data_IF_208984321564
#
_entry.id   IF_208984321564
#
_cell.length_a   1.000
_cell.length_b   1.000
_cell.length_c   1.000
_cell.angle_alpha   90.00
_cell.angle_beta   90.00
_cell.angle_gamma   90.00
#
_symmetry.space_group_name_H-M   'P 1'
#
loop_
_entity.id
_entity.type
_entity.pdbx_description
1 polymer ?
#
# COMPACT_ATOMS: atom_id res chain seq x y z
N UNK A 1 -10.45 5.01 14.32
CA UNK A 1 -9.07 4.61 14.88
C UNK A 1 -8.15 4.54 13.87
N UNK A 2 -6.61 5.16 13.91
CA UNK A 2 -5.35 5.33 12.96
C UNK A 2 -4.38 4.63 13.50
N UNK A 3 -3.57 3.74 13.64
CA UNK A 3 -2.47 3.09 13.96
C UNK A 3 -1.44 3.39 13.05
N UNK A 4 -0.40 3.74 13.10
CA UNK A 4 0.95 4.00 12.23
C UNK A 4 1.98 2.94 12.83
N UNK A 5 2.74 2.54 11.96
CA UNK A 5 3.47 1.54 11.45
C UNK A 5 4.82 2.04 10.20
N UNK A 6 5.81 1.71 11.25
CA UNK A 6 7.27 1.93 10.51
C UNK A 6 7.54 0.58 9.81
N UNK A 7 7.63 0.11 8.45
CA UNK A 7 8.10 -0.84 8.09
C UNK A 7 9.09 -1.05 6.72
N UNK A 8 9.42 -1.61 6.23
CA UNK A 8 10.74 -2.01 5.42
C UNK A 8 11.84 -1.46 5.81
N UNK A 9 12.62 -1.34 4.87
CA UNK A 9 13.94 -0.98 4.83
C UNK A 9 13.85 0.94 4.87
N UNK A 10 12.89 1.41 4.06
CA UNK A 10 12.63 2.98 3.76
C UNK A 10 11.98 3.37 4.85
N UNK A 11 11.51 2.87 6.39
CA UNK A 11 10.53 3.12 7.13
C UNK A 11 9.34 4.05 6.58
N UNK A 12 9.16 3.01 5.65
CA UNK A 12 7.31 3.83 5.07
C UNK A 12 6.27 3.56 5.60
N UNK A 13 5.62 4.43 5.40
CA UNK A 13 4.12 4.58 6.78
C UNK A 13 3.26 3.27 6.21
N UNK A 14 2.77 2.46 6.95
CA UNK A 14 1.95 1.36 7.31
C UNK A 14 0.65 1.62 7.75
N UNK A 15 -0.36 2.14 7.44
CA UNK A 15 -1.34 2.66 8.51
C UNK A 15 -2.21 0.72 8.70
N UNK A 16 -2.94 1.33 9.84
CA UNK A 16 -4.46 0.08 10.19
C UNK A 16 -5.49 1.32 10.49
N UNK A 17 -6.53 1.20 9.57
CA UNK A 17 -7.28 2.11 9.86
C UNK A 17 -8.66 1.34 9.61
N UNK A 18 -9.73 2.01 10.92
CA UNK A 18 -10.87 1.27 11.29
C UNK A 18 -11.90 2.85 11.40
N UNK A 19 -13.15 2.55 10.78
CA UNK A 19 -13.87 3.10 11.33
C UNK A 19 -15.01 2.53 12.00
N UNK A 20 -14.50 1.37 12.44
CA UNK A 20 -15.50 0.53 13.18
C UNK A 20 -14.94 -0.38 14.44
N UNK A 21 -15.44 -1.00 15.21
CA UNK A 21 -14.58 -1.54 16.85
C UNK A 21 -14.40 -3.08 16.09
N UNK A 22 -14.52 -3.45 15.16
CA UNK A 22 -13.95 -4.76 15.03
C UNK A 22 -13.28 -5.00 13.80
N UNK A 23 -13.66 -4.28 12.63
CA UNK A 23 -12.81 -4.14 11.29
C UNK A 23 -12.02 -3.26 10.99
N UNK A 24 -11.00 -3.46 10.45
CA UNK A 24 -10.04 -2.52 9.64
C UNK A 24 -9.25 -2.70 8.50
N UNK A 25 -8.88 -1.84 7.69
CA UNK A 25 -8.14 -2.09 6.42
C UNK A 25 -6.48 -2.04 6.68
N UNK A 26 -6.15 -2.44 6.08
CA UNK A 26 -4.51 -1.95 6.05
C UNK A 26 -3.73 -1.02 5.04
N UNK A 27 -3.47 -0.19 5.01
CA UNK A 27 -2.85 0.92 4.05
C UNK A 27 -1.37 0.77 3.80
N UNK A 28 -1.15 0.55 2.44
CA UNK A 28 0.58 0.28 2.56
C UNK A 28 1.35 -0.64 2.90
N UNK A 29 1.32 -1.72 3.30
CA UNK A 29 1.96 -2.56 3.81
C UNK A 29 3.12 -2.39 2.99
N UNK A 30 4.43 -1.78 3.10
CA UNK A 30 5.38 -2.25 1.92
C UNK A 30 6.94 -3.01 3.16
N UNK A 31 6.35 -3.44 4.10
CA UNK A 31 7.41 -5.04 4.88
C UNK A 31 6.83 -5.16 6.17
N UNK A 32 7.36 -5.98 6.32
CA UNK A 32 7.83 -6.47 8.77
C UNK A 32 5.91 -7.11 8.57
N UNK A 33 5.51 -8.12 7.76
CA UNK A 33 4.32 -8.45 7.89
C UNK A 33 3.73 -9.31 9.27
N UNK A 34 5.09 -9.56 9.87
CA UNK A 34 4.71 -10.02 10.76
C UNK A 34 4.49 -9.11 11.99
N UNK A 35 4.80 -8.21 12.16
CA UNK A 35 5.04 -6.74 12.82
C UNK A 35 3.41 -6.12 12.66
N UNK A 36 3.19 -6.10 11.81
CA UNK A 36 1.70 -5.52 10.90
C UNK A 36 0.59 -6.46 11.54
N UNK A 37 0.64 -7.79 11.68
CA UNK A 37 0.30 -8.91 11.62
C UNK A 37 0.03 -8.91 13.55
N UNK A 38 0.58 -8.68 13.95
CA UNK A 38 0.63 -8.89 15.37
C UNK A 38 0.41 -7.71 15.89
N UNK A 39 0.21 -6.41 15.12
CA UNK A 39 -0.48 -5.24 15.70
C UNK A 39 -2.17 -5.42 15.57
N UNK A 40 -2.16 -6.03 14.47
CA UNK A 40 -3.78 -6.28 13.89
C UNK A 40 -4.80 -7.33 15.09
N UNK A 41 -3.49 -8.22 15.41
CA UNK A 41 -4.52 -8.99 16.62
C UNK A 41 -3.83 -8.15 18.31
N UNK A 42 -3.06 -7.73 18.34
CA UNK A 42 -2.66 -6.76 19.22
C UNK A 42 -4.49 -5.63 19.79
N UNK A 43 -4.73 -5.18 18.58
CA UNK A 43 -6.13 -4.32 18.50
C UNK A 43 -7.17 -4.99 18.22
N UNK A 44 -7.31 -6.51 18.13
CA UNK A 44 -8.26 -7.53 18.37
C UNK A 44 -9.12 -7.03 17.21
N UNK A 45 -8.60 -6.51 15.81
CA UNK A 45 -9.20 -6.30 14.74
C UNK A 45 -9.47 -7.11 14.03
N UNK A 46 -10.50 -7.66 13.03
CA UNK A 46 -10.41 -8.07 11.86
C UNK A 46 -10.43 -7.43 10.38
N UNK A 47 -9.18 -8.18 9.95
CA UNK A 47 -8.59 -6.63 8.24
C UNK A 47 -10.05 -7.31 7.62
N UNK A 48 -10.27 -6.33 6.41
CA UNK A 48 -10.92 -6.71 5.57
C UNK A 48 -10.90 -6.46 4.22
N UNK A 49 -9.53 -5.85 4.09
CA UNK A 49 -8.94 -5.45 3.18
C UNK A 49 -7.45 -4.92 3.20
N UNK A 50 -6.78 -5.05 2.02
CA UNK A 50 -5.71 -3.70 1.93
C UNK A 50 -5.59 -2.99 0.99
N UNK A 51 -5.40 -1.76 1.32
CA UNK A 51 -5.78 -0.68 0.17
C UNK A 51 -4.09 -0.20 0.16
N UNK A 52 -3.72 0.52 -1.00
CA UNK A 52 -2.68 0.98 -1.94
C UNK A 52 -3.02 2.21 -2.38
N UNK A 53 -1.90 2.89 -2.08
CA UNK A 53 -1.86 4.54 -2.41
C UNK A 53 -1.48 4.50 -3.31
N UNK A 54 -0.43 3.90 -3.98
CA UNK A 54 0.06 3.84 -5.48
C UNK A 54 1.18 2.43 -5.53
N UNK A 55 1.42 2.10 -6.34
CA UNK A 55 2.35 1.07 -6.41
C UNK A 55 3.84 0.33 -6.26
N UNK A 56 4.41 1.48 -5.80
CA UNK A 56 6.45 1.28 -5.32
C UNK A 56 6.36 0.25 -4.58
N UNK A 57 7.38 -0.61 -4.50
CA UNK A 57 7.08 -2.13 -3.67
C UNK A 57 7.73 -1.61 -2.25
N UNK A 58 7.80 -0.31 -1.85
CA UNK A 58 8.31 -0.16 -0.41
C UNK A 58 7.06 0.44 0.28
N UNK A 59 6.04 0.07 -0.36
CA UNK A 59 4.30 0.32 0.16
C UNK A 59 3.51 -1.19 -0.01
N UNK A 60 4.15 -1.98 -0.70
CA UNK A 60 3.48 -3.21 -1.11
C UNK A 60 4.27 -4.87 -0.84
N UNK A 61 4.86 -4.28 -0.46
CA UNK A 61 6.25 -5.93 -0.31
C UNK A 61 5.59 -6.90 0.77
N UNK A 62 4.81 -6.47 1.32
CA UNK A 62 4.49 -7.39 2.49
C UNK A 62 3.27 -8.14 2.10
N UNK A 63 2.79 -8.14 0.94
CA UNK A 63 1.24 -8.53 0.41
C UNK A 63 1.47 -9.93 0.04
N UNK A 64 2.04 -10.44 -0.35
CA UNK A 64 2.44 -11.91 -0.65
C UNK A 64 2.34 -12.62 1.08
N UNK A 65 2.74 -12.43 1.91
CA UNK A 65 2.85 -13.10 3.11
C UNK A 65 2.10 -12.53 4.07
N UNK A 66 1.09 -11.20 4.13
CA UNK A 66 -0.01 -10.73 4.68
C UNK A 66 -1.27 -11.87 4.18
N UNK A 67 -1.01 -11.28 2.58
CA UNK A 67 -2.52 -12.28 2.16
C UNK A 67 -2.22 -13.77 2.70
N UNK A 68 -1.29 -14.57 2.68
CA UNK A 68 -0.90 -16.29 2.89
C UNK A 68 -1.07 -16.22 4.09
N UNK A 69 -1.23 -15.66 5.34
CA UNK A 69 -1.23 -15.65 6.56
C UNK A 69 -2.62 -15.74 6.71
N UNK A 70 -3.18 -14.70 6.82
CA UNK A 70 -4.49 -14.32 6.73
C UNK A 70 -5.69 -15.71 5.82
N UNK A 71 -5.01 -15.46 4.96
CA UNK A 71 -5.85 -17.12 4.15
C UNK A 71 -6.06 -18.07 5.17
N UNK A 72 -4.45 -18.40 5.62
CA UNK A 72 -4.09 -19.64 6.14
C UNK A 72 -5.09 -19.50 7.35
N UNK A 73 -5.51 -18.19 8.07
CA UNK A 73 -6.67 -18.13 9.21
C UNK A 73 -8.26 -18.40 8.74
N UNK A 74 -8.72 -18.60 7.29
CA UNK A 74 -9.83 -18.41 7.07
C UNK A 74 -10.33 -17.23 6.64
N UNK A 75 -9.60 -15.85 6.65
CA UNK A 75 -9.83 -14.65 6.63
C UNK A 75 -9.76 -14.59 4.82
N UNK A 76 -10.30 -13.64 4.27
CA UNK A 76 -10.36 -13.22 2.69
C UNK A 76 -9.64 -11.77 3.21
N UNK A 77 -8.19 -11.38 2.41
CA UNK A 77 -7.75 -10.54 2.03
C UNK A 77 -7.38 -9.75 1.10
N UNK A 78 -8.71 -8.97 0.41
CA UNK A 78 -8.63 -8.68 -0.50
C UNK A 78 -8.01 -7.24 -0.78
N UNK A 79 -7.50 -7.13 -2.21
CA UNK A 79 -6.32 -5.90 -2.56
C UNK A 79 -6.78 -4.85 -3.40
N UNK A 80 -7.09 -3.64 -2.79
CA UNK A 80 -7.27 -2.64 -3.84
C UNK A 80 -6.28 -1.45 -3.93
N UNK A 81 -5.94 -1.36 -5.32
CA UNK A 81 -5.37 -0.44 -6.04
C UNK A 81 -6.14 0.17 -6.91
N UNK A 82 -5.03 1.66 -7.41
CA UNK A 82 -5.47 2.34 -8.29
C UNK A 82 -5.57 1.99 -9.95
N UNK A 83 -6.74 1.82 -11.12
CA UNK A 83 -6.25 0.94 -12.22
C UNK A 83 -4.69 1.35 -12.94
N UNK A 84 -4.13 2.56 -12.88
CA UNK A 84 -3.10 2.69 -13.30
C UNK A 84 -1.78 2.30 -13.09
N UNK A 85 -1.84 1.69 -11.41
CA UNK A 85 -0.53 1.51 -11.07
C UNK A 85 -0.99 -0.41 -10.56
N UNK A 86 -1.96 -1.36 -11.28
CA UNK A 86 -2.70 -2.41 -11.32
C UNK A 86 -1.28 -3.46 -12.07
N UNK A 87 -0.62 -2.76 -13.16
CA UNK A 87 0.71 -3.13 -13.37
C UNK A 87 1.87 -3.87 -12.42
N UNK A 88 1.93 -2.78 -11.02
CA UNK A 88 2.85 -3.42 -9.83
C UNK A 88 2.70 -4.18 -9.60
N UNK A 89 1.60 -5.38 -9.54
CA UNK A 89 0.68 -6.37 -8.67
C UNK A 89 0.66 -7.66 -9.68
N UNK A 90 0.66 -8.72 -9.24
CA UNK A 90 0.34 -10.18 -10.00
C UNK A 90 1.87 -10.53 -10.82
N UNK A 91 1.40 -11.39 -11.86
CA UNK A 91 2.73 -11.97 -12.38
C UNK A 91 3.89 -10.93 -12.64
N UNK A 92 3.70 -9.73 -13.60
CA UNK A 92 4.48 -9.13 -13.83
C UNK A 92 4.96 -7.87 -13.60
N UNK A 93 4.56 -7.67 -12.25
CA UNK A 93 4.79 -6.80 -10.74
C UNK A 93 6.14 -7.24 -10.90
N UNK A 94 6.65 -8.49 -10.49
CA UNK A 94 8.18 -8.18 -10.06
C UNK A 94 9.06 -8.06 -10.97
N UNK A 95 8.88 -7.99 -12.43
CA UNK A 95 9.92 -7.28 -13.19
C UNK A 95 9.85 -5.92 -12.97
N UNK A 96 8.94 -5.25 -12.96
CA UNK A 96 8.35 -3.73 -13.07
C UNK A 96 8.82 -3.55 -11.68
N UNK A 97 9.17 -3.93 -10.81
CA UNK A 97 10.13 -3.50 -9.17
C UNK A 97 11.14 -3.61 -9.98
N UNK A 98 11.85 -5.01 -10.45
CA UNK A 98 12.68 -4.71 -10.48
C UNK A 98 13.57 -3.81 -11.55
N UNK A 99 12.88 -3.42 -12.68
CA UNK A 99 13.40 -2.57 -13.53
C UNK A 99 13.89 -1.08 -12.59
N UNK A 100 12.22 -0.65 -11.68
CA UNK A 100 12.78 0.08 -10.97
C UNK A 100 13.96 0.42 -10.11
N UNK A 101 14.07 -0.91 -9.27
CA UNK A 101 15.13 -0.92 -8.41
C UNK A 101 16.89 -1.00 -8.90
N UNK A 102 16.92 -1.64 -10.18
CA UNK A 102 18.41 -1.53 -10.64
C UNK A 102 18.34 -0.19 -10.99
N UNK A 103 17.14 0.95 -11.12
CA UNK A 103 17.80 2.14 -11.75
C UNK A 103 18.18 2.83 -11.07
N UNK A 104 17.82 2.35 -9.41
CA UNK A 104 17.75 3.31 -8.44
C UNK A 104 19.51 2.41 -7.38
N UNK A 105 20.16 1.49 -7.86
CA UNK A 105 21.37 0.55 -7.66
C UNK A 105 20.91 -0.35 -6.70
N UNK A 106 19.51 -0.54 -6.28
CA UNK A 106 18.75 -1.70 -5.45
C UNK A 106 18.75 -2.91 -5.63
N UNK A 107 18.62 -3.90 -5.04
CA UNK A 107 18.13 -5.18 -5.18
C UNK A 107 17.13 -5.84 -4.65
N UNK A 108 16.10 -6.85 -5.60
CA UNK A 108 14.77 -6.93 -5.05
C UNK A 108 14.85 -7.71 -3.93
N UNK A 109 16.15 -8.16 -3.34
CA UNK A 109 15.75 -9.10 -1.94
C UNK A 109 16.26 -8.53 -0.81
N UNK A 110 16.74 -6.49 -0.87
CA UNK A 110 15.87 -5.99 -0.23
C UNK A 110 14.81 -6.05 0.84
N UNK A 111 14.26 -5.77 -0.32
CA UNK A 111 12.19 -5.76 0.10
C UNK A 111 11.40 -7.07 0.53
N UNK A 112 12.36 -8.58 -0.08
CA UNK A 112 11.59 -9.49 0.08
C UNK A 112 12.11 -10.64 0.28
N UNK A 113 12.01 -11.53 1.14
CA UNK A 113 12.45 -12.55 1.86
C UNK A 113 12.58 -13.76 0.86
N UNK A 114 13.42 -14.78 1.00
CA UNK A 114 13.60 -15.82 -0.03
C UNK A 114 12.56 -16.66 -0.45
N UNK A 115 11.63 -16.92 1.22
CA UNK A 115 10.37 -17.56 0.97
C UNK A 115 9.17 -16.60 0.25
N UNK A 116 9.00 -15.55 0.39
CA UNK A 116 8.20 -14.55 0.08
C UNK A 116 7.33 -15.16 -1.15
N UNK A 117 5.92 -15.43 -1.29
CA UNK A 117 4.84 -15.58 -2.28
C UNK A 117 5.36 -14.42 -3.45
N UNK A 118 5.29 -14.62 -4.65
CA UNK A 118 5.00 -13.57 -5.41
C UNK A 118 3.90 -12.34 -5.05
N UNK A 119 3.95 -11.60 -5.67
CA UNK A 119 2.91 -10.12 -5.73
C UNK A 119 1.84 -10.73 -6.17
N UNK A 120 0.34 -11.15 -5.09
CA UNK A 120 -0.81 -11.06 -5.43
C UNK A 120 -1.32 -10.53 -6.31
N UNK A 121 -2.31 -10.42 -7.17
CA UNK A 121 -3.14 -9.94 -8.52
C UNK A 121 -4.07 -8.76 -7.63
N UNK A 122 -4.27 -7.80 -7.90
CA UNK A 122 -5.14 -6.82 -7.46
C UNK A 122 -7.19 -7.70 -7.50
N UNK A 123 -7.62 -7.44 -6.23
CA UNK A 123 -9.08 -7.84 -6.38
C UNK A 123 -9.68 -6.78 -6.89
N UNK A 124 -9.42 -5.89 -6.07
CA UNK A 124 -10.41 -4.23 -6.78
C UNK A 124 -9.72 -2.87 -7.21
N UNK A 125 -10.39 -2.22 -8.31
CA UNK A 125 -9.62 -1.58 -9.01
C UNK A 125 -10.05 -0.33 -8.26
N UNK A 126 -9.59 0.65 -7.96
CA UNK A 126 -9.95 2.14 -7.29
C UNK A 126 -10.06 3.34 -8.29
N UNK A 127 -10.54 3.97 -8.41
CA UNK A 127 -10.80 5.34 -9.30
C UNK A 127 -11.47 6.74 -8.16
N UNK A 128 -11.35 7.62 -8.90
CA UNK A 128 -11.55 8.85 -8.34
C UNK A 128 -12.89 8.82 -7.76
N UNK A 129 -13.70 9.11 -5.93
CA UNK A 129 -14.55 8.95 -5.65
C UNK A 129 -14.81 7.46 -4.95
N UNK A 130 -14.42 6.53 -5.60
CA UNK A 130 -14.91 5.45 -4.78
C UNK A 130 -14.79 5.21 -3.24
N UNK A 131 -15.34 4.38 -2.92
CA UNK A 131 -15.32 4.11 -1.42
C UNK A 131 -14.36 2.90 -1.07
N UNK A 132 -13.62 2.71 -0.16
CA UNK A 132 -12.88 1.86 -0.08
C UNK A 132 -13.22 0.54 0.95
N UNK A 133 -13.58 -0.60 0.76
CA UNK A 133 -14.33 -1.31 1.64
C UNK A 133 -15.01 -1.11 2.35
N UNK A 134 -15.97 -0.33 2.00
CA UNK A 134 -17.57 0.61 2.90
C UNK A 134 -17.18 1.44 4.07
N UNK A 135 -15.42 1.50 4.46
CA UNK A 135 -15.24 2.30 5.49
C UNK A 135 -15.16 3.73 5.13
N UNK A 136 -15.34 4.90 5.93
CA UNK A 136 -15.65 6.06 5.74
C UNK A 136 -15.21 6.86 4.72
N UNK A 137 -14.18 6.49 4.18
CA UNK A 137 -12.68 7.02 3.06
C UNK A 137 -13.64 7.20 1.98
N UNK A 138 -12.64 7.68 1.19
CA UNK A 138 -12.90 8.27 0.00
C UNK A 138 -11.20 8.41 -1.03
N UNK A 139 -11.37 7.82 -2.49
CA UNK A 139 -10.55 8.02 -3.47
C UNK A 139 -10.54 9.65 -3.71
N UNK A 140 -9.40 10.01 -3.61
CA UNK A 140 -8.74 11.42 -4.76
C UNK A 140 -7.56 10.80 -5.33
N UNK A 141 -7.97 11.05 -6.70
CA UNK A 141 -6.86 10.78 -7.66
C UNK A 141 -5.82 11.84 -7.65
N UNK A 142 -4.58 11.49 -7.03
CA UNK A 142 -3.21 12.31 -6.59
C UNK A 142 -2.15 11.79 -7.78
N UNK A 143 -2.89 11.89 -9.20
CA UNK A 143 -1.49 11.36 -10.58
C UNK A 143 -0.13 12.45 -10.22
N UNK A 144 1.02 11.91 -10.38
CA UNK A 144 2.27 12.50 -10.59
C UNK A 144 3.45 11.97 -9.94
N UNK A 145 3.74 11.58 -8.79
CA UNK A 145 4.37 10.54 -8.23
C UNK A 145 4.26 9.00 -8.72
N UNK A 146 2.85 8.12 -9.06
CA UNK A 146 3.02 7.02 -10.09
C UNK A 146 1.86 7.87 -11.05
N UNK A 147 1.40 7.10 -11.92
CA UNK A 147 -0.03 7.64 -12.94
C UNK A 147 -0.90 6.96 -12.07
N UNK A 148 -1.00 6.34 -10.85
CA UNK A 148 -2.16 5.66 -10.52
C UNK A 148 -2.22 6.07 -8.67
N UNK A 149 -1.35 7.22 -8.25
CA UNK A 149 -1.13 7.54 -7.29
C UNK A 149 -2.38 8.32 -6.81
N UNK A 150 -2.59 7.96 -5.50
CA UNK A 150 -4.40 8.27 -5.22
C UNK A 150 -3.93 8.40 -3.61
N UNK A 151 -4.98 9.44 -2.96
CA UNK A 151 -5.16 9.64 -1.71
C UNK A 151 -6.32 8.86 -0.94
N UNK A 152 -6.56 9.12 0.10
CA UNK A 152 -7.62 8.45 0.99
C UNK A 152 -8.02 9.28 2.17
N UNK A 153 -9.38 9.44 1.86
CA UNK A 153 -9.79 11.03 2.40
C UNK A 153 -10.92 10.63 3.60
N UNK A 154 -10.68 10.36 4.71
CA UNK A 154 -11.82 10.72 5.69
C UNK A 154 -12.19 11.95 5.80
N UNK A 155 -13.61 12.59 5.27
CA UNK A 155 -14.07 13.78 5.63
C UNK A 155 -14.57 14.08 6.92
N UNK A 156 -14.90 13.08 7.51
CA UNK A 156 -15.83 13.99 8.48
C UNK A 156 -14.61 13.64 10.04
N UNK A 157 -13.18 13.05 9.76
CA UNK A 157 -12.43 13.15 11.07
C UNK A 157 -11.46 14.26 10.32
N UNK A 158 -11.56 14.54 9.23
CA UNK A 158 -10.08 15.36 8.86
C UNK A 158 -9.13 14.58 8.66
N UNK A 159 -9.05 13.33 8.34
CA UNK A 159 -7.91 12.03 7.89
C UNK A 159 -7.61 11.80 6.39
N UNK A 160 -6.23 12.16 5.97
CA UNK A 160 -5.72 12.03 5.18
C UNK A 160 -4.55 11.32 4.61
N UNK A 161 -4.81 9.41 4.05
CA UNK A 161 -3.19 8.95 3.69
C UNK A 161 -3.41 9.30 2.60
N UNK A 162 -2.15 9.68 2.79
CA UNK A 162 -1.52 10.77 1.40
C UNK A 162 -0.75 9.97 0.41
N UNK A 163 0.02 8.36 1.19
CA UNK A 163 0.79 7.92 0.64
C UNK A 163 2.64 8.84 0.35
N UNK A 164 3.04 8.74 -1.08
CA UNK A 164 4.11 9.75 -1.55
C UNK A 164 3.44 11.03 -2.23
N UNK A 165 2.30 11.18 -2.13
CA UNK A 165 1.68 12.57 -2.66
C UNK A 165 2.27 13.54 -1.50
N UNK A 166 2.08 13.76 -0.77
CA UNK A 166 1.85 15.08 0.51
C UNK A 166 2.93 14.28 1.22
N UNK A 167 3.79 15.21 1.72
CA UNK A 167 4.65 14.81 3.32
C UNK A 167 4.91 16.19 4.02
N UNK A 168 5.13 15.71 5.14
CA UNK A 168 5.00 17.03 6.29
C UNK A 168 6.14 18.03 5.78
N UNK A 169 6.91 18.06 5.48
CA UNK A 169 7.83 19.04 4.35
C UNK A 169 8.17 19.10 2.96
N UNK A 170 7.02 18.38 2.51
CA UNK A 170 7.19 18.83 0.71
C UNK A 170 5.98 17.83 0.32
N UNK A 171 6.26 17.54 -1.24
CA UNK A 171 5.44 17.00 -1.97
C UNK A 171 6.33 15.84 -2.51
N UNK A 172 5.72 14.31 -2.83
CA UNK A 172 6.55 13.58 -3.51
C UNK A 172 7.02 13.60 -4.45
N UNK A 173 7.95 12.99 -5.50
CA UNK A 173 8.78 13.44 -6.66
C UNK A 173 7.79 13.06 -7.77
N UNK A 174 8.05 13.52 -8.82
CA UNK A 174 6.69 13.19 -9.93
C UNK A 174 7.62 12.59 -11.47
N UNK A 175 6.63 11.80 -12.47
CA UNK A 175 8.08 11.95 -13.15
C UNK A 175 8.08 12.59 -14.02
N UNK A 176 7.31 13.65 -14.03
CA UNK A 176 8.05 14.97 -15.01
C UNK A 176 8.75 15.59 -14.44
N UNK A 177 9.36 15.47 -13.35
CA UNK A 177 10.59 16.25 -12.98
C UNK A 177 11.54 15.19 -13.20
N UNK A 178 11.91 14.31 -13.62
CA UNK A 178 12.87 13.42 -14.64
C UNK A 178 13.17 14.40 -15.72
N UNK A 179 12.80 15.13 -16.22
CA UNK A 179 13.31 15.85 -17.49
C UNK A 179 13.81 17.60 -17.07
N UNK A 180 14.08 18.11 -16.11
CA UNK A 180 14.58 19.20 -15.83
C UNK A 180 16.20 19.28 -15.10
N UNK A 181 17.08 18.73 -16.29
CA UNK A 181 18.39 19.17 -15.77
C UNK A 181 18.84 19.30 -16.90
N UNK A 182 18.56 20.54 -17.72
CA UNK A 182 19.80 21.14 -18.94
C UNK A 182 20.25 22.31 -18.50
#
# INVERSE_FOLDING_TARGET
MVERIFVGPWKTNCYIYSSSKKECIIIDPGGDEDEIAARVDLLNMVPIGVALTHGHLDHLAALGRLKASYEGRGYKLPIAIHTSDRKFLGAGGREVHRQNLESLGMEMEDFFREDSPGLPKPDIKLQEGDRVFDMDIIVLETPGHTPGSICFYNEKEGILFSGDTLFFDGVGRTAANRQVVT
#
